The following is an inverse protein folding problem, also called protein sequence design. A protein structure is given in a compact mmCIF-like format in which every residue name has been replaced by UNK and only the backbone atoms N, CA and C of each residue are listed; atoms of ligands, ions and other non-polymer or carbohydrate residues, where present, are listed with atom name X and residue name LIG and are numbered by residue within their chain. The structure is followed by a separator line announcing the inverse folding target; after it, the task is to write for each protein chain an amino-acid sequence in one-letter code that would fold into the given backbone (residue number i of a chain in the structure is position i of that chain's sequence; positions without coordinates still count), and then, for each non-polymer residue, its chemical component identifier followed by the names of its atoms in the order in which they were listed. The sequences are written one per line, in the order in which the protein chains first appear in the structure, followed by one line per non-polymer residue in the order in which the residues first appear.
data_IF_467253136797
#
_entry.id   IF_467253136797
#
_cell.length_a   1.000
_cell.length_b   1.000
_cell.length_c   1.000
_cell.angle_alpha   90.00
_cell.angle_beta   90.00
_cell.angle_gamma   90.00
#
_symmetry.space_group_name_H-M   'P 1'
#
loop_
_entity.id
_entity.type
_entity.pdbx_description
1 polymer ?
#
# COMPACT_ATOMS: atom_id res chain seq x y z
N UNK A 1 -8.85 17.22 -2.06
CA UNK A 1 -9.25 16.30 -2.12
C UNK A 1 -9.85 15.85 -0.73
N UNK A 2 -10.61 15.06 -0.50
CA UNK A 2 -11.24 14.75 0.87
C UNK A 2 -10.85 14.68 1.87
N UNK A 3 -10.91 15.16 3.10
CA UNK A 3 -9.86 14.74 4.38
C UNK A 3 -9.74 13.34 4.41
N UNK A 4 -10.75 12.16 3.76
CA UNK A 4 -10.90 10.56 3.74
C UNK A 4 -9.91 9.91 4.43
N UNK A 5 -9.60 9.02 4.77
CA UNK A 5 -8.58 7.67 5.13
C UNK A 5 -8.76 6.68 4.51
N UNK A 6 -8.03 5.91 3.50
CA UNK A 6 -7.85 4.84 2.86
C UNK A 6 -6.79 3.97 3.91
N UNK A 7 -7.29 2.72 3.92
CA UNK A 7 -5.98 2.01 4.48
C UNK A 7 -4.98 1.82 3.79
N UNK A 8 -5.30 1.33 2.94
CA UNK A 8 -3.94 1.02 1.51
C UNK A 8 -3.09 2.08 1.64
N UNK A 9 -3.27 3.41 1.62
CA UNK A 9 -2.80 4.94 1.41
C UNK A 9 -1.55 5.05 3.18
N UNK A 10 -2.33 4.02 4.33
CA UNK A 10 -1.89 4.26 5.56
C UNK A 10 -0.95 3.11 5.84
N UNK A 11 -0.64 2.24 4.63
CA UNK A 11 0.75 1.00 4.87
C UNK A 11 1.64 1.78 4.44
N UNK A 12 1.37 2.99 3.83
CA UNK A 12 3.17 3.99 3.65
C UNK A 12 3.10 4.97 4.92
N UNK A 13 2.46 5.90 5.01
CA UNK A 13 1.79 7.31 5.38
C UNK A 13 2.60 7.12 6.97
N UNK A 14 2.01 6.11 7.67
CA UNK A 14 1.74 5.32 8.94
C UNK A 14 2.69 4.64 9.16
N UNK A 15 3.76 3.65 8.73
CA UNK A 15 4.27 3.31 9.03
C UNK A 15 5.99 4.05 8.73
N UNK A 16 6.04 4.86 7.74
CA UNK A 16 7.52 5.54 7.80
C UNK A 16 7.50 6.64 8.95
N UNK A 17 6.71 7.11 9.95
CA UNK A 17 7.46 7.52 10.94
C UNK A 17 7.66 6.55 12.51
N UNK A 18 7.18 4.91 12.08
CA UNK A 18 7.03 3.86 13.16
C UNK A 18 8.75 3.54 12.71
N UNK A 19 8.98 3.29 11.57
CA UNK A 19 10.29 2.84 10.93
C UNK A 19 11.53 3.64 11.63
N UNK A 20 11.00 5.07 11.51
CA UNK A 20 12.21 6.05 11.91
C UNK A 20 12.55 5.86 13.90
N UNK A 21 11.47 5.95 14.72
CA UNK A 21 11.53 5.49 15.57
C UNK A 21 10.43 3.81 16.34
N UNK A 22 11.01 2.72 15.57
CA UNK A 22 10.77 1.81 15.87
C UNK A 22 10.52 0.95 17.58
N UNK A 23 9.77 2.07 18.37
CA UNK A 23 9.32 1.79 19.65
C UNK A 23 8.05 0.63 20.18
N UNK A 24 7.55 -0.12 21.06
CA UNK A 24 6.67 -1.26 20.90
C UNK A 24 5.05 -0.46 20.85
N UNK A 25 5.60 1.20 21.77
CA UNK A 25 4.40 1.91 21.81
C UNK A 25 4.13 2.51 20.34
N UNK A 26 4.63 2.84 19.41
CA UNK A 26 4.23 3.30 18.40
C UNK A 26 3.88 2.23 16.92
N UNK A 27 4.11 1.05 17.36
CA UNK A 27 3.53 -0.40 16.79
C UNK A 27 2.68 -0.56 17.00
N UNK A 28 1.65 -0.35 18.45
CA UNK A 28 0.62 -0.19 19.09
C UNK A 28 -0.19 0.63 18.47
N UNK A 29 -0.01 2.15 18.22
CA UNK A 29 -0.32 3.73 17.74
C UNK A 29 -0.76 3.11 16.13
N UNK A 30 0.05 2.41 15.22
CA UNK A 30 0.33 1.84 14.24
C UNK A 30 -0.98 0.64 13.78
N UNK A 31 -1.17 -0.15 14.87
CA UNK A 31 -1.33 -1.08 14.36
C UNK A 31 -3.43 -0.65 15.15
N UNK A 32 -3.71 0.14 15.63
CA UNK A 32 -5.03 1.11 16.14
C UNK A 32 -5.44 1.75 15.00
N UNK A 33 -4.21 2.56 14.23
CA UNK A 33 -4.45 3.54 13.31
C UNK A 33 -5.24 2.46 12.19
N UNK A 34 -4.57 1.37 11.70
CA UNK A 34 -4.98 0.11 11.08
C UNK A 34 -5.75 -0.31 11.01
N UNK A 35 -6.51 -0.49 12.41
CA UNK A 35 -8.03 -1.20 12.42
C UNK A 35 -8.72 0.03 12.29
N UNK A 36 -8.74 0.94 12.95
CA UNK A 36 -9.73 2.03 12.76
C UNK A 36 -9.92 2.67 11.33
N UNK A 37 -9.04 2.57 10.91
CA UNK A 37 -9.06 3.30 9.59
C UNK A 37 -9.75 2.12 8.69
N UNK A 38 -9.06 0.59 8.65
CA UNK A 38 -10.05 -0.77 7.94
C UNK A 38 -11.31 -0.45 8.01
N UNK A 39 -11.65 -0.82 9.35
CA UNK A 39 -12.45 -0.47 9.88
C UNK A 39 -13.74 0.12 9.27
N UNK A 40 -13.32 1.38 9.37
CA UNK A 40 -14.46 2.24 8.98
C UNK A 40 -14.27 2.47 7.04
N UNK A 41 -13.31 1.67 6.36
CA UNK A 41 -13.30 1.31 4.99
C UNK A 41 -14.31 0.05 4.68
N UNK A 42 -14.07 -1.03 5.74
CA UNK A 42 -14.91 -2.31 5.51
C UNK A 42 -16.27 -2.17 6.04
N UNK A 43 -16.56 -1.15 6.78
CA UNK A 43 -18.20 -0.49 7.02
C UNK A 43 -18.65 0.39 6.24
N UNK A 44 -17.94 1.47 5.14
CA UNK A 44 -18.44 2.01 3.77
C UNK A 44 -18.60 1.36 2.66
N UNK A 45 -17.53 -0.50 2.42
CA UNK A 45 -17.82 -1.09 1.15
C UNK A 45 -19.46 -1.46 1.67
N UNK A 46 -19.45 -1.98 2.93
CA UNK A 46 -20.22 -2.89 3.39
C UNK A 46 -21.85 -1.88 3.12
N UNK A 47 -21.72 -0.62 3.37
CA UNK A 47 -23.37 0.22 3.00
C UNK A 47 -23.07 0.31 1.81
N UNK A 48 -22.21 0.77 1.02
CA UNK A 48 -22.06 0.86 -0.13
C UNK A 48 -22.98 -0.95 -1.31
N UNK A 49 -22.27 -1.73 -0.69
CA UNK A 49 -22.90 -3.34 -1.20
C UNK A 49 -24.20 -3.77 -1.35
N UNK A 50 -24.31 -3.38 0.39
CA UNK A 50 -26.20 -3.17 0.84
C UNK A 50 -27.00 -2.00 -0.06
N UNK A 51 -26.59 -1.22 0.22
CA UNK A 51 -27.13 -0.17 -0.57
C UNK A 51 -27.45 -0.40 -2.20
N UNK A 52 -26.46 -0.69 -3.27
CA UNK A 52 -26.57 -1.80 -4.66
C UNK A 52 -27.18 -3.02 -4.70
N UNK A 53 -27.07 -3.94 -3.80
CA UNK A 53 -28.60 -4.95 -3.69
C UNK A 53 -29.54 -4.63 -3.33
N UNK A 54 -30.19 -4.19 -1.96
CA UNK A 54 -31.26 -3.92 -1.67
C UNK A 54 -32.54 -2.35 -2.52
N UNK A 55 -31.57 -1.29 -2.90
CA UNK A 55 -32.09 -0.35 -3.40
C UNK A 55 -32.46 -0.66 -4.82
N UNK A 56 -33.24 0.04 -5.25
CA UNK A 56 -34.29 0.02 -6.79
C UNK A 56 -32.78 0.95 -7.72
N UNK A 57 -31.70 0.94 -7.21
CA UNK A 57 -30.12 1.66 -7.96
C UNK A 57 -30.48 1.51 -9.44
N UNK A 58 -30.19 0.07 -9.66
CA UNK A 58 -29.66 -1.06 -11.03
C UNK A 58 -30.72 -1.96 -11.32
N UNK A 59 -30.62 -2.09 -12.67
CA UNK A 59 -31.56 -2.96 -13.53
C UNK A 59 -30.82 -4.25 -13.13
N UNK A 60 -31.12 -5.29 -13.60
CA UNK A 60 -30.79 -7.03 -12.92
C UNK A 60 -29.90 -7.01 -14.14
N UNK A 61 -29.45 -6.52 -14.88
CA UNK A 61 -28.45 -6.56 -15.78
C UNK A 61 -27.32 -6.41 -15.18
N UNK A 62 -27.11 -5.28 -14.72
CA UNK A 62 -26.27 -4.10 -14.36
C UNK A 62 -25.61 -5.25 -12.46
N UNK A 63 -27.11 -5.83 -12.19
CA UNK A 63 -26.83 -6.80 -10.67
C UNK A 63 -26.50 -8.03 -10.92
N UNK A 64 -26.07 -8.98 -11.80
CA UNK A 64 -25.92 -9.85 -12.80
C UNK A 64 -24.28 -9.42 -12.86
N UNK A 65 -23.63 -8.77 -13.73
CA UNK A 65 -22.67 -8.42 -13.61
C UNK A 65 -22.05 -8.23 -12.26
N UNK A 66 -22.24 -7.39 -11.09
CA UNK A 66 -21.70 -7.63 -10.13
C UNK A 66 -21.50 -8.87 -9.38
N UNK A 67 -22.49 -9.57 -9.43
CA UNK A 67 -22.58 -10.81 -8.98
C UNK A 67 -21.41 -11.80 -10.10
N UNK A 68 -21.01 -11.63 -11.16
CA UNK A 68 -20.01 -12.45 -12.41
C UNK A 68 -18.76 -11.68 -12.03
N UNK A 69 -18.55 -10.25 -11.46
CA UNK A 69 -17.47 -9.72 -11.19
C UNK A 69 -16.86 -10.47 -10.23
N UNK A 70 -17.66 -10.31 -8.50
CA UNK A 70 -17.31 -10.96 -7.48
C UNK A 70 -17.07 -12.20 -7.60
N UNK A 71 -18.01 -12.91 -8.36
CA UNK A 71 -17.41 -14.75 -8.66
C UNK A 71 -15.81 -14.54 -9.25
N UNK A 72 -15.45 -13.53 -10.03
CA UNK A 72 -14.40 -14.07 -10.82
C UNK A 72 -12.96 -13.86 -9.83
N UNK A 73 -13.30 -12.73 -8.90
CA UNK A 73 -12.82 -12.46 -7.53
C UNK A 73 -12.12 -14.33 -7.06
N UNK A 74 -13.32 -14.50 -6.39
CA UNK A 74 -13.29 -15.73 -5.09
C UNK A 74 -12.79 -17.14 -6.80
N UNK A 75 -12.68 -17.11 -7.37
CA UNK A 75 -11.57 -18.29 -8.46
C UNK A 75 -10.43 -18.19 -8.29
N UNK A 76 -9.71 -17.04 -7.60
CA UNK A 76 -8.45 -16.73 -6.80
C UNK A 76 -8.16 -17.87 -5.88
N UNK A 77 -7.44 -18.67 -5.70
CA UNK A 77 -7.14 -19.29 -4.25
C UNK A 77 -6.12 -18.42 -3.05
N UNK A 78 -6.33 -18.62 -1.89
CA UNK A 78 -5.96 -17.56 -1.04
C UNK A 78 -4.66 -17.42 -1.07
N UNK A 79 -4.12 -17.88 -1.71
CA UNK A 79 -2.14 -17.79 -1.88
C UNK A 79 -2.15 -16.92 -3.73
N UNK A 80 -3.37 -17.03 -4.54
CA UNK A 80 -2.94 -15.96 -5.43
C UNK A 80 -3.96 -14.93 -5.39
N UNK A 81 -4.82 -14.13 -4.60
CA UNK A 81 -5.35 -13.84 -3.60
C UNK A 81 -4.23 -13.08 -2.66
N UNK A 82 -3.19 -13.51 -2.23
CA UNK A 82 -1.95 -13.19 -1.28
C UNK A 82 -1.37 -12.44 -2.59
N UNK A 83 -0.92 -13.39 -3.38
CA UNK A 83 0.09 -12.55 -4.37
C UNK A 83 -0.44 -11.16 -5.28
N UNK A 84 -1.62 -11.42 -5.83
CA UNK A 84 -2.20 -10.66 -6.52
C UNK A 84 -2.35 -9.00 -5.79
N UNK A 85 -2.51 -9.33 -4.37
CA UNK A 85 -2.50 -8.19 -3.24
C UNK A 85 -1.15 -7.53 -3.14
N UNK A 86 -0.27 -8.48 -3.38
CA UNK A 86 1.07 -7.53 -3.18
C UNK A 86 1.18 -6.51 -4.31
N UNK A 87 0.92 -7.29 -5.10
CA UNK A 87 0.78 -5.91 -6.30
C UNK A 87 0.58 -4.83 -6.41
N UNK A 88 -1.08 -5.12 -6.01
CA UNK A 88 -2.20 -3.98 -6.22
C UNK A 88 -1.75 -3.33 -4.83
N UNK A 89 -0.90 -3.29 -3.43
CA UNK A 89 -0.63 -3.06 -2.46
C UNK A 89 0.75 -2.05 -2.96
N UNK A 90 1.52 -2.37 -3.72
CA UNK A 90 2.72 -1.68 -4.28
C UNK A 90 2.29 -0.83 -4.97
N UNK A 91 1.32 -0.73 -5.83
CA UNK A 91 0.44 0.16 -7.07
C UNK A 91 0.56 1.25 -6.07
N UNK A 92 -0.76 0.76 -5.29
CA UNK A 92 -1.27 2.23 -4.16
C UNK A 92 -0.19 2.77 -3.25
N UNK A 93 1.10 1.79 -2.80
CA UNK A 93 2.18 2.37 -2.45
C UNK A 93 3.21 3.31 -3.33
N UNK A 94 3.56 3.27 -4.59
CA UNK A 94 3.92 4.27 -5.57
C UNK A 94 2.91 4.90 -5.62
N UNK A 95 1.82 5.07 -5.90
CA UNK A 95 0.55 6.12 -5.73
C UNK A 95 0.74 7.52 -5.05
N UNK A 96 0.70 6.82 -3.96
CA UNK A 96 0.81 7.65 -2.68
C UNK A 96 2.19 8.16 -2.23
N UNK A 97 3.18 7.40 -2.74
CA UNK A 97 4.95 8.24 -2.42
C UNK A 97 4.89 8.85 -4.13
N UNK A 98 4.58 8.97 -5.14
CA UNK A 98 4.37 10.05 -6.25
C UNK A 98 3.56 11.04 -6.14
N UNK A 99 2.35 11.08 -5.17
CA UNK A 99 1.62 12.18 -4.59
C UNK A 99 2.07 13.53 -4.31
N UNK A 100 3.11 13.51 -3.42
CA UNK A 100 3.85 15.11 -2.90
C UNK A 100 4.01 15.90 -4.44
N UNK A 101 4.87 15.00 -5.36
CA UNK A 101 5.48 15.33 -6.49
C UNK A 101 4.69 15.46 -7.99
N UNK A 102 3.56 14.87 -7.74
CA UNK A 102 2.55 14.97 -8.82
C UNK A 102 1.83 16.40 -9.07
N UNK A 103 2.22 17.13 -8.34
CA UNK A 103 1.22 18.50 -8.47
C UNK A 103 0.06 18.70 -9.42
N UNK A 104 -0.44 19.28 -10.40
CA UNK A 104 -1.48 19.05 -10.95
C UNK A 104 -1.92 17.94 -11.36
N UNK A 105 -0.69 16.98 -11.78
CA UNK A 105 -1.38 15.49 -12.59
C UNK A 105 -1.92 14.65 -11.39
N UNK A 106 -2.01 14.99 -10.13
CA UNK A 106 -2.93 13.69 -9.37
C UNK A 106 -4.20 13.35 -9.81
N UNK A 107 -5.04 14.00 -10.58
CA UNK A 107 -6.39 13.21 -11.03
C UNK A 107 -5.69 11.63 -11.84
N UNK A 108 -4.89 12.13 -12.86
CA UNK A 108 -4.35 11.31 -14.05
C UNK A 108 -3.75 10.19 -13.30
N UNK A 109 -3.09 10.69 -12.18
CA UNK A 109 -2.10 9.51 -11.10
C UNK A 109 -2.74 8.51 -10.75
N UNK A 110 -4.47 9.34 -9.55
CA UNK A 110 -5.52 8.25 -9.27
C UNK A 110 -5.91 7.54 -10.72
N UNK A 111 -6.32 7.66 -11.18
CA UNK A 111 -6.88 7.05 -12.64
C UNK A 111 -5.83 6.25 -13.12
N UNK A 112 -5.11 6.36 -13.38
CA UNK A 112 -3.94 5.43 -13.68
C UNK A 112 -3.57 4.71 -12.70
N UNK A 113 -3.24 4.76 -12.13
CA UNK A 113 -2.89 3.68 -10.61
C UNK A 113 -4.23 2.79 -9.94
N UNK A 114 -5.36 3.35 -9.96
CA UNK A 114 -6.74 2.28 -10.32
C UNK A 114 -6.86 0.96 -11.53
N UNK A 115 -6.70 2.20 -12.60
CA UNK A 115 -6.85 1.58 -13.45
C UNK A 115 -6.22 0.23 -13.73
N UNK A 116 -4.73 0.54 -13.64
CA UNK A 116 -3.73 -0.85 -13.45
C UNK A 116 -3.92 -1.72 -12.41
N UNK A 117 -4.82 -1.17 -11.37
CA UNK A 117 -5.53 -2.55 -10.44
C UNK A 117 -6.32 -3.08 -11.03
N UNK A 118 -7.39 -2.27 -11.31
CA UNK A 118 -8.49 -3.22 -12.32
C UNK A 118 -7.89 -3.95 -13.83
N UNK A 119 -7.13 -3.54 -14.51
CA UNK A 119 -6.45 -3.68 -15.54
C UNK A 119 -5.65 -5.42 -15.25
N UNK A 120 -4.95 -5.04 -13.94
CA UNK A 120 -4.36 -6.63 -13.77
C UNK A 120 -5.06 -7.53 -13.15
N UNK A 121 -6.21 -7.30 -12.98
CA UNK A 121 -7.52 -8.08 -11.96
C UNK A 121 -6.71 -8.31 -10.70
N UNK A 122 -6.08 -7.68 -9.97
CA UNK A 122 -5.42 -7.73 -8.53
C UNK A 122 -6.51 -7.57 -7.81
N UNK A 123 -6.26 -8.48 -6.85
CA UNK A 123 -7.02 -8.34 -5.94
C UNK A 123 -6.53 -7.33 -4.80
N UNK A 124 -8.08 -6.38 -4.01
CA UNK A 124 -7.52 -5.30 -2.99
C UNK A 124 -8.55 -5.25 -2.08
N UNK A 125 -7.77 -5.12 -0.53
CA UNK A 125 -9.06 -5.40 0.50
C UNK A 125 -9.84 -4.55 0.58
N UNK A 126 -10.17 -3.48 -0.02
CA UNK A 126 -11.13 -2.51 -0.09
C UNK A 126 -11.67 -2.30 -1.34
N UNK A 127 -11.59 -2.07 -2.31
CA UNK A 127 -12.55 -2.73 -3.45
C UNK A 127 -12.97 -3.56 -3.97
N UNK A 128 -11.93 -4.36 -3.16
CA UNK A 128 -12.82 -6.20 -2.94
C UNK A 128 -13.87 -6.68 -2.21
N UNK A 129 -13.24 -5.62 -1.12
CA UNK A 129 -14.88 -5.86 0.18
C UNK A 129 -16.03 -4.98 -0.48
N UNK A 130 -16.06 -4.26 -1.07
CA UNK A 130 -17.74 -3.80 -1.55
C UNK A 130 -17.92 -5.52 -2.69
N UNK A 131 -17.15 -6.02 -3.56
CA UNK A 131 -17.83 -6.71 -4.39
C UNK A 131 -18.40 -8.41 -3.66
N UNK A 132 -17.47 -9.08 -2.71
CA UNK A 132 -17.26 -9.75 -1.85
C UNK A 132 -18.17 -9.38 -0.74
N UNK A 133 -18.60 -8.57 0.16
CA UNK A 133 -19.78 -8.26 0.56
C UNK A 133 -21.15 -8.15 0.03
N UNK A 134 -21.22 -7.85 -1.42
CA UNK A 134 -22.64 -7.55 -2.44
C UNK A 134 -22.80 -9.35 -2.86
N UNK A 135 -21.67 -10.17 -2.79
CA UNK A 135 -21.89 -11.41 -2.90
C UNK A 135 -22.89 -11.95 -1.40
N UNK A 136 -22.28 -11.93 -0.57
CA UNK A 136 -22.52 -12.18 0.43
C UNK A 136 -24.09 -11.51 1.01
N UNK A 137 -24.27 -10.30 1.41
CA UNK A 137 -25.70 -10.16 1.10
C UNK A 137 -26.93 -10.31 -0.21
N UNK A 138 -26.25 -10.97 -1.27
CA UNK A 138 -27.42 -11.38 -1.96
C UNK A 138 -27.30 -12.91 -1.87
N UNK A 139 -26.67 -13.32 -1.02
CA UNK A 139 -27.10 -14.78 -0.49
C UNK A 139 -25.95 -15.98 -1.71
N UNK A 140 -25.38 -15.43 -1.97
CA UNK A 140 -24.39 -16.31 -2.92
C UNK A 140 -23.00 -16.85 -2.37
N UNK A 141 -22.80 -15.93 -1.30
CA UNK A 141 -21.61 -16.58 -0.99
C UNK A 141 -21.87 -16.22 0.96
N UNK A 142 -21.41 -17.14 1.91
CA UNK A 142 -21.58 -17.11 3.39
C UNK A 142 -20.62 -16.13 4.26
N UNK A 143 -20.69 -15.74 4.97
CA UNK A 143 -19.78 -14.42 5.61
C UNK A 143 -18.68 -15.04 6.21
N UNK A 144 -18.19 -16.31 5.97
CA UNK A 144 -17.06 -16.83 6.35
C UNK A 144 -16.40 -16.66 4.91
N UNK A 145 -16.50 -16.99 3.58
CA UNK A 145 -15.78 -16.49 2.76
C UNK A 145 -15.53 -14.96 2.26
N UNK A 146 -16.18 -14.11 2.93
CA UNK A 146 -15.66 -13.27 3.36
C UNK A 146 -14.28 -12.86 4.41
N UNK A 147 -14.35 -13.60 5.53
CA UNK A 147 -13.16 -13.48 6.15
C UNK A 147 -12.29 -14.68 5.73
N UNK A 148 -12.38 -15.53 4.44
CA UNK A 148 -11.19 -16.68 4.38
C UNK A 148 -12.35 -17.70 3.86
N UNK A 149 -12.15 -17.15 2.09
CA UNK A 149 -10.68 -17.13 1.58
C UNK A 149 -10.39 -15.94 1.26
N UNK A 150 -10.99 -14.63 1.15
CA UNK A 150 -10.94 -13.05 1.08
C UNK A 150 -9.64 -12.80 1.73
N UNK A 151 -11.15 -11.93 2.81
CA UNK A 151 -10.13 -10.81 3.52
C UNK A 151 -8.61 -10.90 4.01
N UNK A 152 -8.80 -11.58 4.84
CA UNK A 152 -6.73 -12.23 5.53
C UNK A 152 -6.13 -12.26 4.64
N UNK A 153 -6.05 -13.47 3.49
CA UNK A 153 -5.04 -13.00 2.86
C UNK A 153 -4.89 -11.73 1.99
N UNK A 154 -5.48 -11.52 0.87
CA UNK A 154 -5.81 -9.95 0.77
C UNK A 154 -5.01 -8.90 2.05
N UNK A 155 -5.73 -8.54 3.00
CA UNK A 155 -5.49 -7.56 3.28
C UNK A 155 -3.15 -7.76 3.72
N UNK A 156 -3.46 -9.30 4.12
CA UNK A 156 -1.64 -9.54 4.40
C UNK A 156 -1.37 -9.09 2.83
N UNK A 157 -1.49 -9.46 1.47
CA UNK A 157 -0.90 -9.51 0.55
C UNK A 157 -0.93 -7.60 -0.04
N UNK A 158 -1.53 -6.77 0.83
CA UNK A 158 -1.81 -5.34 0.64
C UNK A 158 -1.11 -4.74 1.60
N UNK A 159 -0.77 -4.96 3.09
CA UNK A 159 0.10 -4.26 3.99
C UNK A 159 1.37 -5.26 3.44
N UNK A 160 2.14 -6.16 2.83
CA UNK A 160 3.57 -6.72 1.99
C UNK A 160 3.70 -5.77 0.81
N UNK A 161 2.89 -5.67 0.12
CA UNK A 161 3.13 -4.77 -1.57
C UNK A 161 3.31 -3.32 -0.58
N UNK A 162 2.72 -2.77 0.28
CA UNK A 162 2.37 -1.34 0.26
C UNK A 162 3.58 -0.94 1.02
N UNK A 163 4.34 -1.83 2.01
CA UNK A 163 5.31 -1.35 2.96
C UNK A 163 6.80 -2.01 1.69
N UNK A 164 6.88 -2.42 0.76
CA UNK A 164 7.75 -2.93 0.05
C UNK A 164 8.30 -1.73 -0.53
N UNK A 165 8.05 -0.98 -0.87
CA UNK A 165 8.63 0.65 -1.23
C UNK A 165 9.52 1.18 -0.41
N UNK A 166 9.30 0.91 0.88
CA UNK A 166 10.08 1.78 2.15
C UNK A 166 11.32 0.13 2.37
N UNK A 167 10.99 -0.63 2.48
CA UNK A 167 12.27 -1.66 1.70
C UNK A 167 13.42 -1.28 1.05
N UNK A 168 12.76 -1.24 -0.16
CA UNK A 168 13.77 -0.87 -1.49
C UNK A 168 13.93 0.84 -1.07
N UNK A 169 13.54 1.60 -0.65
CA UNK A 169 14.03 2.88 -0.64
C UNK A 169 14.75 3.24 0.42
N UNK A 170 14.62 2.66 1.96
CA UNK A 170 15.54 2.07 3.00
C UNK A 170 16.72 1.78 2.39
N UNK A 171 17.24 0.90 1.42
CA UNK A 171 18.02 0.30 1.16
C UNK A 171 19.13 0.92 -0.25
N UNK A 172 18.35 1.76 -0.30
CA UNK A 172 18.71 2.73 -1.64
C UNK A 172 18.99 3.76 -0.83
N UNK A 173 18.87 4.46 0.56
CA UNK A 173 19.24 5.39 0.95
C UNK A 173 20.29 5.18 2.14
N UNK A 174 20.32 4.09 2.28
CA UNK A 174 21.49 3.48 2.90
C UNK A 174 23.06 3.73 2.58
N UNK A 175 22.52 3.05 1.06
CA UNK A 175 23.44 3.14 0.22
C UNK A 175 24.35 4.23 -0.60
N UNK A 176 23.27 4.86 -0.58
CA UNK A 176 23.33 7.03 -1.02
C UNK A 176 24.43 7.22 0.08
N UNK A 177 23.95 6.73 1.68
CA UNK A 177 24.61 7.55 2.58
C UNK A 177 25.96 6.85 3.31
N UNK A 178 25.99 5.44 2.96
CA UNK A 178 27.37 4.99 2.73
C UNK A 178 28.56 5.20 1.87
N UNK A 179 27.73 5.68 0.66
CA UNK A 179 28.28 6.32 -0.41
C UNK A 179 28.91 7.69 -0.51
N UNK A 180 28.17 8.37 0.43
CA UNK A 180 28.60 9.95 0.64
C UNK A 180 29.78 9.85 1.99
N UNK A 181 29.62 8.85 2.99
CA UNK A 181 30.38 8.94 4.07
C UNK A 181 31.66 8.29 3.81
N UNK A 182 31.64 7.33 3.13
CA UNK A 182 33.23 6.98 2.07
C UNK A 182 34.11 7.83 0.98
N UNK A 183 33.22 8.59 0.56
CA UNK A 183 33.63 9.77 0.02
C UNK A 183 34.32 10.88 0.64
N UNK A 184 33.80 11.62 1.94
CA UNK A 184 34.45 11.99 2.84
C UNK A 184 35.24 11.88 3.84
N UNK A 185 35.08 10.67 4.24
CA UNK A 185 36.41 9.74 4.76
C UNK A 185 37.41 10.05 3.62
N UNK A 186 37.33 9.49 2.58
CA UNK A 186 38.67 9.35 1.76
C UNK A 186 39.30 10.94 1.44
N UNK A 187 38.27 11.91 1.23
CA UNK A 187 38.36 13.07 1.39
C UNK A 187 39.64 13.66 2.71
N UNK A 188 39.06 13.67 3.63
CA UNK A 188 39.56 14.19 4.30
C UNK A 188 41.13 13.25 5.17
N UNK A 189 40.90 12.00 4.43
CA UNK A 189 42.48 11.30 4.49
C UNK A 189 43.34 12.18 3.54
N UNK A 190 42.67 12.38 2.76
CA UNK A 190 43.76 12.88 1.51
C UNK A 190 44.25 14.74 1.98
N UNK A 191 43.14 15.14 2.24
CA UNK A 191 43.78 16.70 3.14
C UNK A 191 44.86 16.20 4.05
N UNK A 192 44.29 15.17 5.05
CA UNK A 192 45.74 14.86 6.41
C UNK A 192 46.97 14.23 5.79
N UNK A 193 46.85 13.76 4.07
CA UNK A 193 48.20 13.23 4.17
C UNK A 193 49.02 14.37 3.33
N UNK A 194 48.20 15.60 2.99
CA UNK A 194 48.83 16.37 1.94
C UNK A 194 49.45 17.57 3.34
N UNK A 195 48.98 17.77 4.61
CA UNK A 195 49.55 18.51 5.23
C UNK A 195 50.41 17.74 6.29
N UNK A 196 50.77 16.45 5.83
CA UNK A 196 51.88 16.36 6.71
C UNK A 196 53.42 15.90 5.43
N UNK A 197 52.26 15.80 4.25
CA UNK A 197 54.02 15.73 3.03
C UNK A 197 54.40 17.32 3.45
N UNK A 198 53.06 18.48 3.30
CA UNK A 198 53.51 19.68 3.51
C UNK A 198 54.70 20.14 4.67
N UNK A 199 54.08 19.44 5.38
CA UNK A 199 55.04 19.76 7.02
C UNK A 199 56.85 19.16 7.26
N UNK A 200 56.84 18.07 6.36
CA UNK A 200 57.96 17.51 6.17
C UNK A 200 58.76 17.82 5.31
N UNK A 201 58.12 18.48 4.24
CA UNK A 201 59.09 19.12 3.11
C UNK A 201 59.45 20.48 3.97
N UNK A 202 58.81 21.20 4.93
CA UNK A 202 59.28 22.52 5.53
C UNK A 202 60.27 22.13 6.22
N UNK A 203 60.46 21.03 7.10
CA UNK A 203 61.57 20.53 8.30
C UNK A 203 62.62 20.23 7.13
N UNK A 204 63.03 20.41 5.96
CA UNK A 204 64.24 19.92 5.24
C UNK A 204 64.88 21.62 4.30
#
# INVERSE_FOLDING_TARGET
MARQQLFTENTVTAVLPVMQNPTLSNVGLLMRLWGVVLLGNLIGTGVAAWAFEYMPIFDEETRDAFVKIGMEVMKNSPTEMFANAIISGWIIATMVWMFPAAGGAKIVVIILMTWLIALGDTTHIVVGSVEILYLVFNGTLPWSDFLWPFALPTLAGNICGGTFIFALMSHAQIRNDMSNKRKEEARLRGERLERERKKAEKQR
#
